data_IF_496993750922
#
_entry.id   IF_496993750922
#
_cell.length_a   1.000
_cell.length_b   1.000
_cell.length_c   1.000
_cell.angle_alpha   90.00
_cell.angle_beta   90.00
_cell.angle_gamma   90.00
#
_symmetry.space_group_name_H-M   'P 1'
#
loop_
_entity.id
_entity.type
_entity.pdbx_description
1 polymer ?
#
# COMPACT_ATOMS: atom_id res chain seq x y z
N UNK A 1 13.14 -36.59 8.48
CA UNK A 1 14.71 -36.43 9.59
C UNK A 1 14.75 -34.51 9.47
N UNK A 2 14.49 -33.66 8.96
CA UNK A 2 14.90 -32.51 9.17
C UNK A 2 13.87 -31.56 10.26
N UNK A 3 12.68 -32.27 10.76
CA UNK A 3 11.83 -31.50 11.74
C UNK A 3 12.49 -32.06 13.06
N UNK A 4 13.28 -33.39 13.67
CA UNK A 4 14.10 -33.55 14.91
C UNK A 4 15.35 -32.50 14.77
N UNK A 5 15.68 -32.05 13.77
CA UNK A 5 17.15 -31.77 13.81
C UNK A 5 16.66 -30.23 14.34
N UNK A 6 15.64 -29.61 13.48
CA UNK A 6 14.91 -28.34 14.20
C UNK A 6 14.86 -28.32 15.66
N UNK A 7 13.82 -29.40 15.87
CA UNK A 7 13.70 -29.67 17.79
C UNK A 7 14.82 -29.44 18.61
N UNK A 8 15.49 -30.48 18.28
CA UNK A 8 17.08 -30.32 19.15
C UNK A 8 17.76 -29.35 18.81
N UNK A 9 17.91 -28.58 18.16
CA UNK A 9 18.41 -26.88 18.21
C UNK A 9 17.80 -25.85 18.63
N UNK A 10 16.56 -26.17 18.66
CA UNK A 10 15.55 -24.93 19.87
C UNK A 10 15.38 -25.38 21.34
N UNK A 11 15.80 -26.52 21.47
CA UNK A 11 15.79 -27.42 22.86
C UNK A 11 17.08 -26.72 23.28
N UNK A 12 18.47 -27.08 22.76
CA UNK A 12 19.64 -26.78 23.14
C UNK A 12 19.71 -25.12 23.07
N UNK A 13 19.25 -24.38 22.04
CA UNK A 13 18.89 -22.95 22.44
C UNK A 13 18.21 -22.47 23.72
N UNK A 14 16.86 -22.90 23.83
CA UNK A 14 16.19 -22.88 25.22
C UNK A 14 17.05 -22.60 26.77
N UNK A 15 17.85 -23.99 26.19
CA UNK A 15 18.44 -24.76 27.87
C UNK A 15 19.87 -23.52 27.76
N UNK A 16 20.02 -22.99 26.81
CA UNK A 16 21.35 -21.90 26.84
C UNK A 16 20.64 -20.64 27.46
N UNK A 17 19.61 -20.28 27.08
CA UNK A 17 18.95 -19.06 27.44
C UNK A 17 18.26 -19.34 28.93
N UNK A 18 18.33 -20.14 29.23
CA UNK A 18 17.87 -20.58 30.74
C UNK A 18 19.06 -20.83 31.91
N UNK A 19 20.19 -20.88 31.31
CA UNK A 19 21.70 -20.90 31.75
C UNK A 19 22.32 -19.10 31.99
N UNK A 20 22.29 -18.59 31.18
CA UNK A 20 22.50 -17.27 30.66
C UNK A 20 22.38 -16.42 31.71
N UNK A 21 23.49 -15.75 32.41
CA UNK A 21 23.02 -14.90 33.70
C UNK A 21 22.97 -13.31 32.59
N UNK A 22 22.16 -12.30 33.46
CA UNK A 22 21.80 -11.14 33.33
C UNK A 22 22.64 -10.58 32.27
N UNK A 23 24.29 -9.89 32.42
CA UNK A 23 24.95 -9.29 32.05
C UNK A 23 25.33 -9.98 30.63
N UNK A 24 25.09 -11.42 30.77
CA UNK A 24 25.42 -11.79 28.79
C UNK A 24 24.24 -11.19 28.55
N UNK A 25 23.03 -11.73 28.78
CA UNK A 25 21.70 -11.37 28.54
C UNK A 25 21.63 -9.72 27.49
N UNK A 26 22.30 -9.10 28.77
CA UNK A 26 22.32 -7.71 28.86
C UNK A 26 23.18 -7.23 27.53
N UNK A 27 24.57 -8.15 27.21
CA UNK A 27 25.49 -7.78 26.16
C UNK A 27 24.96 -8.20 24.52
N UNK A 28 24.28 -9.80 24.83
CA UNK A 28 24.04 -9.75 23.87
C UNK A 28 22.74 -8.96 23.32
N UNK A 29 21.85 -8.41 24.43
CA UNK A 29 20.37 -7.41 23.28
C UNK A 29 21.53 -5.94 23.23
N UNK A 30 22.95 -5.48 23.81
CA UNK A 30 23.46 -4.72 23.42
C UNK A 30 23.81 -4.58 21.80
N UNK A 31 24.56 -5.82 21.70
CA UNK A 31 25.09 -6.22 20.46
C UNK A 31 23.83 -6.65 19.15
N UNK A 32 22.74 -7.06 19.46
CA UNK A 32 21.86 -6.81 18.31
C UNK A 32 20.99 -5.41 18.21
N UNK A 33 21.13 -4.96 19.48
CA UNK A 33 20.22 -3.09 18.78
C UNK A 33 21.57 -2.72 18.65
N UNK A 34 22.87 -2.79 18.69
CA UNK A 34 23.88 -2.53 17.38
C UNK A 34 24.02 -2.63 16.22
N UNK A 35 23.95 -3.71 15.84
CA UNK A 35 23.55 -4.67 14.46
C UNK A 35 22.36 -3.91 14.24
N UNK A 36 21.53 -3.52 14.69
CA UNK A 36 19.94 -3.44 14.03
C UNK A 36 19.87 -2.05 14.16
N UNK A 37 20.82 -1.01 14.85
CA UNK A 37 21.06 0.55 14.23
C UNK A 37 20.71 0.73 13.01
N UNK A 38 21.82 0.32 12.67
CA UNK A 38 21.86 0.90 10.72
C UNK A 38 20.63 0.26 9.92
N UNK A 39 19.86 -0.68 10.20
CA UNK A 39 18.70 -0.97 9.18
C UNK A 39 17.46 -0.34 10.22
N UNK A 40 17.39 0.10 11.23
CA UNK A 40 16.72 1.44 11.42
C UNK A 40 16.43 2.57 11.31
N UNK A 41 18.01 3.41 10.88
CA UNK A 41 18.30 4.08 10.29
C UNK A 41 17.85 3.94 8.78
N UNK A 42 18.12 3.15 7.73
CA UNK A 42 17.81 3.25 6.37
C UNK A 42 15.94 3.29 6.51
N UNK A 43 15.86 2.37 7.31
CA UNK A 43 13.72 2.09 7.48
C UNK A 43 13.65 3.77 7.58
N UNK A 44 14.29 4.58 8.34
CA UNK A 44 13.74 5.92 8.65
C UNK A 44 14.10 6.69 7.42
N UNK A 45 15.08 6.86 6.77
CA UNK A 45 15.45 7.17 5.73
C UNK A 45 14.35 7.27 4.23
N UNK A 46 14.56 5.86 4.29
CA UNK A 46 13.04 5.03 3.40
C UNK A 46 11.81 5.67 3.67
N UNK A 47 11.18 5.53 5.33
CA UNK A 47 9.72 6.75 5.34
C UNK A 47 9.90 7.87 4.81
N UNK A 48 10.97 8.60 5.31
CA UNK A 48 10.90 10.30 4.82
C UNK A 48 10.61 10.07 3.50
N UNK A 49 11.81 9.83 2.39
CA UNK A 49 11.46 9.53 0.70
C UNK A 49 10.74 9.28 0.92
N UNK A 50 10.01 8.24 1.03
CA UNK A 50 8.59 7.83 0.60
C UNK A 50 7.44 9.12 1.03
N UNK A 51 7.25 9.68 2.18
CA UNK A 51 6.55 10.73 2.56
C UNK A 51 6.90 11.82 1.77
N UNK A 52 8.54 12.45 1.41
CA UNK A 52 8.93 13.21 0.72
C UNK A 52 7.72 13.20 -0.96
N UNK A 53 8.05 12.22 -1.57
CA UNK A 53 7.29 11.58 -2.44
C UNK A 53 5.64 11.75 -2.72
N UNK A 54 5.65 11.11 -1.89
CA UNK A 54 3.90 11.94 -1.63
C UNK A 54 3.48 13.43 -0.98
N UNK A 55 4.37 14.03 -0.34
CA UNK A 55 3.75 15.22 -0.43
C UNK A 55 4.13 16.03 -1.45
N UNK A 56 4.95 15.62 -2.43
CA UNK A 56 5.80 16.59 -3.87
C UNK A 56 4.08 16.25 -4.60
N UNK A 57 3.75 14.80 -4.75
CA UNK A 57 2.47 14.01 -5.65
C UNK A 57 1.34 15.14 -5.24
N UNK A 58 1.22 14.86 -3.90
CA UNK A 58 -0.57 16.11 -3.86
C UNK A 58 -0.25 17.25 -4.46
N UNK A 59 0.64 18.09 -3.75
CA UNK A 59 1.15 19.21 -4.54
C UNK A 59 0.81 19.97 -5.47
N UNK A 60 1.20 19.03 -6.49
CA UNK A 60 1.65 19.01 -8.39
C UNK A 60 0.36 18.55 -9.32
N UNK A 61 -0.93 17.93 -8.31
CA UNK A 61 -1.65 17.55 -9.27
C UNK A 61 -2.57 18.71 -9.80
N UNK A 62 -2.22 18.69 -11.47
CA UNK A 62 -3.31 19.95 -11.80
C UNK A 62 -4.81 19.59 -11.76
N UNK A 63 -5.27 20.73 -11.66
CA UNK A 63 -6.75 20.28 -11.43
C UNK A 63 -7.12 19.66 -12.96
N UNK A 64 -7.51 18.67 -13.39
CA UNK A 64 -8.11 17.85 -14.58
C UNK A 64 -9.51 18.42 -14.64
N UNK A 65 -9.94 19.67 -14.96
CA UNK A 65 -11.10 20.07 -15.71
C UNK A 65 -11.64 19.12 -16.83
N UNK A 66 -13.07 18.06 -16.39
CA UNK A 66 -13.52 17.57 -17.88
C UNK A 66 -15.22 18.41 -18.52
N UNK A 67 -14.80 19.78 -18.44
CA UNK A 67 -15.81 20.46 -18.92
C UNK A 67 -16.95 20.27 -18.36
N UNK A 68 -18.22 21.26 -18.91
CA UNK A 68 -19.37 20.70 -18.54
C UNK A 68 -20.20 19.38 -18.69
N UNK A 69 -21.16 18.97 -17.88
CA UNK A 69 -21.63 17.77 -17.91
C UNK A 69 -23.20 18.00 -19.17
N UNK A 70 -22.50 17.99 -20.74
CA UNK A 70 -23.45 18.16 -21.39
C UNK A 70 -24.14 17.29 -21.72
N UNK A 71 -23.28 15.76 -22.27
CA UNK A 71 -23.67 15.18 -23.20
C UNK A 71 -24.61 14.03 -22.03
N UNK A 72 -25.64 13.49 -23.03
CA UNK A 72 -26.42 12.31 -22.59
C UNK A 72 -26.03 11.10 -23.27
N UNK A 73 -26.05 10.02 -21.90
CA UNK A 73 -25.21 8.57 -22.54
C UNK A 73 -26.80 8.02 -22.92
N UNK A 74 -26.64 7.44 -24.42
CA UNK A 74 -27.91 6.34 -24.67
C UNK A 74 -28.18 5.46 -24.20
N UNK A 75 -27.68 4.77 -23.28
CA UNK A 75 -27.83 3.66 -22.44
C UNK A 75 -28.51 4.16 -21.44
N UNK A 76 -28.08 4.71 -20.30
CA UNK A 76 -28.64 5.13 -19.17
C UNK A 76 -29.02 6.36 -19.02
N UNK A 77 -29.33 7.14 -20.03
CA UNK A 77 -29.78 8.77 -19.97
C UNK A 77 -29.07 9.68 -19.15
N UNK A 78 -27.66 9.68 -18.21
CA UNK A 78 -27.75 10.08 -17.10
C UNK A 78 -26.84 11.23 -18.21
N UNK A 79 -26.41 12.45 -17.30
CA UNK A 79 -25.65 13.36 -17.92
C UNK A 79 -24.04 12.90 -17.78
N UNK A 80 -23.22 13.31 -18.88
CA UNK A 80 -21.90 12.81 -19.03
C UNK A 80 -20.90 13.56 -19.23
N UNK A 81 -19.47 13.73 -19.39
CA UNK A 81 -18.93 14.93 -19.82
C UNK A 81 -18.30 14.03 -21.33
N UNK A 82 -18.17 14.74 -21.98
CA UNK A 82 -17.72 14.36 -23.40
C UNK A 82 -15.86 13.95 -23.23
N UNK A 83 -15.23 14.26 -22.63
CA UNK A 83 -14.13 13.71 -22.10
C UNK A 83 -13.72 12.62 -21.80
N UNK A 84 -15.03 11.78 -20.89
CA UNK A 84 -14.68 10.28 -20.56
C UNK A 84 -15.22 9.40 -21.79
N UNK A 85 -15.57 9.84 -22.70
CA UNK A 85 -15.84 9.33 -24.24
C UNK A 85 -14.42 8.52 -24.44
N UNK A 86 -14.28 6.83 -24.96
CA UNK A 86 -13.68 6.48 -25.70
C UNK A 86 -13.50 6.61 -26.89
N UNK A 87 -12.55 5.82 -27.46
CA UNK A 87 -11.94 5.52 -28.81
C UNK A 87 -13.15 5.23 -29.60
N UNK A 88 -14.24 4.30 -28.93
CA UNK A 88 -15.27 3.90 -29.62
C UNK A 88 -16.40 4.43 -29.30
N UNK A 89 -16.17 5.97 -29.32
CA UNK A 89 -17.22 6.66 -28.94
C UNK A 89 -18.14 5.89 -27.62
N UNK A 90 -17.59 5.26 -26.80
CA UNK A 90 -18.52 4.75 -25.64
C UNK A 90 -18.24 5.32 -23.86
N UNK A 91 -19.43 5.88 -23.31
CA UNK A 91 -19.51 6.05 -21.53
C UNK A 91 -19.20 4.60 -21.11
N UNK A 92 -18.11 4.00 -21.00
CA UNK A 92 -18.31 2.75 -20.03
C UNK A 92 -18.02 2.92 -18.83
N UNK A 93 -18.04 4.12 -18.17
CA UNK A 93 -17.95 4.13 -16.71
C UNK A 93 -19.40 4.82 -16.49
N UNK A 94 -20.10 4.90 -17.30
CA UNK A 94 -21.76 5.70 -16.72
C UNK A 94 -22.52 4.26 -16.00
N UNK A 95 -23.15 3.16 -16.92
CA UNK A 95 -23.14 2.19 -16.78
C UNK A 95 -23.01 0.54 -16.92
N UNK A 96 -21.51 0.28 -17.14
CA UNK A 96 -20.77 -0.72 -17.66
C UNK A 96 -21.27 -1.06 -18.63
N UNK A 97 -21.77 -0.30 -20.19
CA UNK A 97 -22.21 -0.97 -20.81
C UNK A 97 -24.02 -1.64 -20.77
N UNK A 98 -25.14 -0.74 -19.41
CA UNK A 98 -26.16 -0.88 -19.23
C UNK A 98 -26.53 -1.79 -18.02
N UNK A 99 -25.38 -2.68 -17.56
CA UNK A 99 -25.44 -2.92 -16.55
C UNK A 99 -26.14 -2.47 -14.83
N UNK A 100 -25.53 -1.04 -15.26
CA UNK A 100 -26.35 -0.29 -14.22
C UNK A 100 -27.70 0.64 -14.49
N UNK A 101 -28.58 0.30 -13.81
CA UNK A 101 -29.88 0.96 -14.01
C UNK A 101 -29.74 2.39 -13.15
N UNK A 102 -29.26 3.40 -13.60
CA UNK A 102 -29.76 4.74 -12.61
C UNK A 102 -30.72 5.53 -12.97
N UNK A 103 -31.59 5.68 -11.80
CA UNK A 103 -32.86 6.28 -12.33
C UNK A 103 -32.83 7.68 -12.94
N UNK A 104 -33.70 7.60 -13.79
CA UNK A 104 -33.98 9.02 -14.38
C UNK A 104 -33.96 10.43 -13.88
N UNK A 105 -33.27 11.49 -13.68
CA UNK A 105 -32.99 12.64 -12.89
C UNK A 105 -34.16 13.68 -13.68
N UNK A 106 -35.55 13.66 -13.80
CA UNK A 106 -36.25 14.16 -13.88
C UNK A 106 -36.32 15.79 -13.39
#
# INVERSE_FOLDING_TARGET
MNSLRTSEYNLRRREQCARESLDERFQRRSARNAADRPRRARARSDQQMANRVNSQAETNVSVHDCGMMTEICNFCQALYWRNELNSSNKYTKCCHDGKVHLPNLA
#
